data_IF_620922835401
#
_entry.id   IF_620922835401
#
_cell.length_a   1.000
_cell.length_b   1.000
_cell.length_c   1.000
_cell.angle_alpha   90.00
_cell.angle_beta   90.00
_cell.angle_gamma   90.00
#
_symmetry.space_group_name_H-M   'P 1'
#
loop_
_entity.id
_entity.type
_entity.pdbx_description
1 polymer ?
#
# COMPACT_ATOMS: atom_id res chain seq x y z
N UNK A 1 -8.43 9.35 27.60
CA UNK A 1 -8.16 10.44 26.70
C UNK A 1 -7.36 10.89 26.42
N UNK A 2 -6.82 10.74 25.20
CA UNK A 2 -5.12 11.05 25.10
C UNK A 2 -5.36 12.19 23.41
N UNK A 3 -5.53 13.68 24.06
CA UNK A 3 -4.72 14.34 22.97
C UNK A 3 -3.59 14.13 22.18
N UNK A 4 -2.94 13.80 21.61
CA UNK A 4 -2.14 13.78 21.05
C UNK A 4 -1.95 14.70 20.19
N UNK A 5 -1.48 16.16 20.51
CA UNK A 5 -1.06 17.35 19.28
C UNK A 5 -0.15 17.09 18.63
N UNK A 6 -0.76 16.49 17.45
CA UNK A 6 0.55 15.89 15.99
C UNK A 6 0.40 17.68 15.06
N UNK A 7 1.68 18.54 15.94
CA UNK A 7 2.21 19.58 15.39
C UNK A 7 3.84 19.21 14.77
N UNK A 8 4.05 17.72 14.38
CA UNK A 8 5.28 17.07 14.14
C UNK A 8 5.36 17.66 12.68
N UNK A 9 6.53 17.84 12.15
CA UNK A 9 6.97 17.36 10.86
C UNK A 9 7.87 15.71 10.35
N UNK A 10 6.87 15.01 11.29
CA UNK A 10 7.32 13.87 11.46
C UNK A 10 6.31 12.89 10.56
N UNK A 11 6.23 12.11 10.57
CA UNK A 11 5.14 10.60 9.99
C UNK A 11 4.47 10.30 11.38
N UNK A 12 3.83 9.62 11.85
CA UNK A 12 3.40 8.66 12.54
C UNK A 12 3.92 6.97 12.33
N UNK A 13 4.78 6.69 13.29
CA UNK A 13 5.73 5.61 13.31
C UNK A 13 5.32 4.29 12.18
N UNK A 14 6.11 4.13 11.66
CA UNK A 14 5.48 2.76 10.31
C UNK A 14 6.08 1.45 11.52
N UNK A 15 5.66 0.51 11.04
CA UNK A 15 5.40 -0.51 11.50
C UNK A 15 7.12 -1.25 10.31
N UNK A 16 8.27 -1.33 10.38
CA UNK A 16 9.15 -2.09 8.57
C UNK A 16 8.56 -3.03 8.81
N UNK A 17 8.41 -4.28 9.63
CA UNK A 17 7.51 -5.67 9.25
C UNK A 17 6.17 -6.17 8.94
N UNK A 18 6.03 -4.56 8.56
CA UNK A 18 4.32 -4.89 7.94
C UNK A 18 5.25 -4.68 6.67
N UNK A 19 4.27 -5.12 5.25
CA UNK A 19 4.33 -5.27 4.12
C UNK A 19 3.04 -4.97 3.18
N UNK A 20 3.00 -4.09 2.08
CA UNK A 20 2.10 -3.90 1.16
C UNK A 20 2.13 -4.77 -0.11
N UNK A 21 1.30 -4.92 -1.14
CA UNK A 21 1.74 -5.05 -2.24
C UNK A 21 0.67 -3.92 -3.20
N UNK A 22 1.11 -3.19 -3.40
CA UNK A 22 -0.06 -1.93 -4.05
C UNK A 22 0.21 -1.86 -5.63
N UNK A 23 -1.49 -1.84 -5.78
CA UNK A 23 -1.92 -2.21 -7.55
C UNK A 23 -2.39 -0.66 -7.91
N UNK A 24 -1.95 -0.52 -9.29
CA UNK A 24 -2.36 1.22 -9.74
C UNK A 24 -3.55 1.19 -9.77
N UNK A 25 -4.12 2.22 -9.38
CA UNK A 25 -5.58 2.60 -9.56
C UNK A 25 -6.39 2.52 -10.97
N UNK A 26 -5.33 2.72 -12.44
CA UNK A 26 -6.03 2.57 -13.67
C UNK A 26 -6.28 1.18 -13.62
N UNK A 27 -5.52 0.26 -13.37
CA UNK A 27 -5.41 -1.46 -13.46
C UNK A 27 -6.79 -1.63 -12.77
N UNK A 28 -6.84 -1.30 -11.68
CA UNK A 28 -8.48 -1.50 -10.74
C UNK A 28 -8.98 -0.82 -11.49
N UNK A 29 -9.56 0.29 -12.02
CA UNK A 29 -10.32 0.71 -13.14
C UNK A 29 -10.52 0.08 -14.03
N UNK A 30 -9.92 -0.01 -15.21
CA UNK A 30 -9.86 -1.07 -16.24
C UNK A 30 -10.41 -2.11 -15.99
N UNK A 31 -10.11 -3.16 -14.73
CA UNK A 31 -10.64 -4.59 -14.63
C UNK A 31 -12.16 -3.99 -13.77
N UNK A 32 -12.17 -3.00 -13.12
CA UNK A 32 -13.81 -2.87 -12.45
C UNK A 32 -14.71 -2.66 -13.74
N UNK A 33 -14.21 -1.51 -14.57
CA UNK A 33 -14.95 -1.64 -15.43
C UNK A 33 -15.20 -2.58 -16.91
N UNK A 34 -14.07 -3.76 -16.56
CA UNK A 34 -14.10 -4.97 -17.69
C UNK A 34 -15.80 -5.86 -16.88
N UNK A 35 -15.58 -6.11 -15.75
CA UNK A 35 -16.50 -6.51 -14.59
C UNK A 35 -17.62 -6.13 -14.85
N UNK A 36 -18.08 -4.70 -14.82
CA UNK A 36 -19.18 -3.82 -14.64
C UNK A 36 -19.96 -4.10 -16.26
N UNK A 37 -19.07 -4.18 -17.33
CA UNK A 37 -20.01 -4.28 -18.68
C UNK A 37 -19.97 -5.91 -19.01
N UNK A 38 -19.48 -6.86 -18.49
CA UNK A 38 -19.54 -8.53 -18.58
C UNK A 38 -20.61 -8.60 -18.09
N UNK A 39 -20.96 -10.06 -18.29
CA UNK A 39 -21.77 -10.75 -17.56
C UNK A 39 -22.01 -11.70 -16.54
N UNK A 40 -22.62 -11.50 -15.59
CA UNK A 40 -22.59 -11.63 -14.02
C UNK A 40 -21.14 -12.29 -13.60
N UNK A 41 -20.11 -12.43 -12.93
CA UNK A 41 -18.85 -13.25 -12.64
C UNK A 41 -18.87 -13.91 -11.59
N UNK A 42 -19.86 -13.23 -10.51
CA UNK A 42 -19.66 -13.61 -9.01
C UNK A 42 -18.73 -12.80 -8.51
N UNK A 43 -18.02 -13.96 -7.53
CA UNK A 43 -16.40 -13.58 -6.91
C UNK A 43 -15.33 -13.71 -7.98
N UNK A 44 -14.42 -12.63 -8.11
CA UNK A 44 -13.57 -13.53 -8.83
C UNK A 44 -12.67 -12.44 -8.23
N UNK A 45 -11.24 -13.05 -8.30
CA UNK A 45 -9.96 -13.14 -7.80
C UNK A 45 -9.52 -11.80 -7.49
N UNK A 46 -8.76 -11.57 -6.76
CA UNK A 46 -8.21 -10.01 -6.22
C UNK A 46 -7.68 -9.81 -7.17
N UNK A 47 -7.17 -8.04 -7.07
CA UNK A 47 -6.23 -7.68 -8.10
C UNK A 47 -5.25 -7.02 -6.93
N UNK A 48 -3.95 -7.72 -6.86
CA UNK A 48 -2.49 -7.68 -6.53
C UNK A 48 -1.50 -6.56 -7.40
N UNK A 49 -0.64 -5.92 -6.57
CA UNK A 49 0.46 -5.56 -7.32
C UNK A 49 1.40 -6.18 -7.36
N UNK A 50 2.58 -6.09 -8.44
CA UNK A 50 3.27 -6.96 -9.05
C UNK A 50 4.51 -7.81 -7.71
N UNK A 51 4.36 -6.56 -6.98
CA UNK A 51 5.74 -6.85 -5.95
C UNK A 51 4.87 -6.03 -4.92
N UNK A 52 5.71 -7.04 -3.54
CA UNK A 52 5.53 -6.65 -1.30
C UNK A 52 6.53 -5.93 -1.34
N UNK A 53 5.94 -4.68 -1.00
CA UNK A 53 7.01 -3.66 -0.27
C UNK A 53 7.07 -3.81 1.11
N UNK A 54 7.91 -2.70 1.60
CA UNK A 54 7.95 -2.54 3.86
C UNK A 54 7.15 -1.61 3.57
N UNK A 55 6.24 -1.24 4.22
CA UNK A 55 5.56 -0.35 4.63
C UNK A 55 6.60 1.43 4.83
N UNK A 56 7.88 0.92 5.71
CA UNK A 56 9.05 2.14 5.78
C UNK A 56 9.26 2.63 4.51
N UNK A 57 9.56 2.03 3.10
CA UNK A 57 10.08 2.05 2.02
C UNK A 57 8.77 2.92 1.34
N UNK A 58 7.21 2.27 1.39
CA UNK A 58 6.77 3.39 0.75
C UNK A 58 6.87 4.69 1.22
N UNK A 59 6.33 4.48 2.34
CA UNK A 59 6.54 5.87 2.93
C UNK A 59 7.69 6.75 2.85
N UNK A 60 8.55 6.66 2.65
CA UNK A 60 10.40 7.18 2.50
C UNK A 60 10.46 7.56 0.81
N UNK A 61 9.73 7.04 -0.30
CA UNK A 61 10.03 7.36 -1.61
C UNK A 61 8.86 7.86 -1.45
N UNK A 62 7.74 7.88 -1.32
CA UNK A 62 6.36 8.67 -1.64
C UNK A 62 6.93 10.35 -1.18
N UNK A 63 7.29 10.01 0.14
CA UNK A 63 7.79 11.27 0.62
C UNK A 63 9.00 12.00 -0.46
N UNK A 64 9.72 11.25 -0.63
CA UNK A 64 11.20 11.61 -1.03
C UNK A 64 10.35 12.39 -2.59
N UNK A 65 9.72 10.88 -3.49
CA UNK A 65 8.96 11.62 -4.97
C UNK A 65 7.95 12.88 -4.88
N UNK A 66 7.19 13.43 -3.72
CA UNK A 66 6.77 14.14 -3.40
C UNK A 66 7.49 15.65 -2.81
N UNK A 67 8.52 16.03 -2.90
CA UNK A 67 9.54 16.86 -2.21
C UNK A 67 9.39 16.71 -0.93
N UNK A 68 8.73 16.20 -0.22
CA UNK A 68 8.13 16.69 1.21
C UNK A 68 9.61 15.34 2.07
N UNK A 69 10.18 16.82 2.74
CA UNK A 69 11.24 16.52 3.90
C UNK A 69 10.55 16.17 5.65
N UNK A 70 10.17 14.82 5.53
CA UNK A 70 9.71 14.81 7.13
C UNK A 70 10.24 13.38 7.42
N UNK A 71 10.52 13.47 9.12
CA UNK A 71 11.29 12.13 9.58
C UNK A 71 10.21 10.64 9.38
N UNK A 72 10.82 9.94 8.82
CA UNK A 72 9.97 8.72 8.63
C UNK A 72 10.58 8.00 9.91
N UNK A 73 9.92 7.18 11.06
CA UNK A 73 10.44 6.56 12.22
C UNK A 73 9.63 5.15 12.29
N UNK A 74 10.39 4.17 12.69
CA UNK A 74 9.86 2.91 12.82
C UNK A 74 10.13 2.63 14.28
N UNK A 75 8.57 2.09 14.57
CA UNK A 75 8.10 1.47 15.84
C UNK A 75 7.21 0.30 15.76
N UNK A 76 7.39 -0.95 16.54
CA UNK A 76 7.07 -2.36 15.93
C UNK A 76 5.43 -1.45 17.04
N UNK A 77 4.15 -1.66 15.87
CA UNK A 77 3.14 -1.59 16.44
C UNK A 77 2.38 -2.77 17.44
N UNK A 78 2.18 -2.49 18.68
CA UNK A 78 1.10 -3.09 19.54
C UNK A 78 0.37 -4.28 18.92
N UNK A 79 -0.23 -5.17 19.50
CA UNK A 79 -1.30 -5.73 19.36
C UNK A 79 -2.06 -7.06 18.52
N UNK A 80 -2.84 -7.43 18.44
CA UNK A 80 -3.54 -8.73 17.57
C UNK A 80 -2.99 -8.26 16.09
N UNK A 81 -4.04 -7.14 15.50
CA UNK A 81 -4.13 -6.92 14.40
C UNK A 81 -2.83 -6.41 14.39
N UNK A 82 -1.74 -5.58 14.75
CA UNK A 82 -0.25 -5.53 14.22
C UNK A 82 0.45 -6.42 14.08
N UNK A 83 0.04 -7.72 14.73
CA UNK A 83 0.72 -9.33 14.74
C UNK A 83 0.11 -9.85 13.32
N UNK A 84 -1.14 -9.53 13.10
CA UNK A 84 -1.42 -10.19 11.62
C UNK A 84 -0.57 -10.08 10.28
N UNK A 85 -1.04 -8.22 10.25
CA UNK A 85 -0.64 -7.57 9.06
C UNK A 85 0.98 -7.99 8.80
N UNK A 86 1.95 -8.17 10.22
CA UNK A 86 3.20 -8.81 9.94
C UNK A 86 3.13 -10.00 9.78
N UNK A 87 2.43 -10.69 9.72
CA UNK A 87 1.78 -12.43 9.29
C UNK A 87 1.67 -11.83 7.83
N UNK A 88 1.24 -10.84 7.52
CA UNK A 88 0.90 -10.84 5.90
C UNK A 88 -0.46 -11.07 5.61
N UNK A 89 -1.50 -10.86 6.96
CA UNK A 89 -2.89 -10.90 6.35
C UNK A 89 -3.55 -9.79 5.48
N UNK A 90 -2.59 -9.03 5.49
CA UNK A 90 -2.86 -7.90 4.32
C UNK A 90 -2.64 -7.84 2.65
N UNK A 91 -2.16 -9.41 2.54
CA UNK A 91 -1.09 -9.24 1.43
C UNK A 91 -2.29 -10.35 0.95
N UNK A 92 -2.39 -10.61 -0.66
CA UNK A 92 -3.65 -11.30 -1.00
C UNK A 92 -3.35 -12.67 -1.31
N UNK A 93 -4.53 -13.04 -0.92
CA UNK A 93 -4.49 -14.54 -1.43
C UNK A 93 -3.91 -15.80 -1.95
N UNK A 94 -3.41 -16.62 -2.18
CA UNK A 94 -3.23 -17.45 -3.39
C UNK A 94 -4.29 -17.56 -4.52
N UNK A 95 -4.28 -16.89 -5.71
CA UNK A 95 -4.86 -16.84 -6.88
C UNK A 95 -5.17 -15.73 -7.34
N UNK A 96 -4.34 -14.48 -6.49
CA UNK A 96 -5.12 -13.67 -6.78
C UNK A 96 -4.55 -13.01 -8.39
N UNK A 97 -5.02 -12.21 -8.97
CA UNK A 97 -4.91 -11.55 -10.23
C UNK A 97 -3.13 -10.60 -10.04
N UNK A 98 -1.87 -10.54 -10.84
CA UNK A 98 -1.20 -9.96 -10.99
C UNK A 98 -0.96 -8.67 -11.36
N UNK A 99 -1.27 -7.46 -11.29
CA UNK A 99 -1.21 -5.79 -11.54
C UNK A 99 0.14 -5.89 -12.86
N UNK A 100 0.50 -4.69 -13.81
CA UNK A 100 2.19 -4.74 -14.21
C UNK A 100 2.43 -3.98 -13.74
N UNK A 101 2.18 -2.63 -13.36
CA UNK A 101 2.81 -1.07 -12.88
C UNK A 101 3.30 -1.71 -11.61
N UNK A 102 4.65 -0.68 -11.58
CA UNK A 102 5.09 -0.95 -10.42
C UNK A 102 5.08 -0.22 -9.44
N UNK A 103 5.65 0.03 -8.09
CA UNK A 103 5.43 1.36 -6.65
C UNK A 103 6.59 2.43 -7.49
N UNK A 104 7.74 2.08 -8.42
CA UNK A 104 8.87 2.68 -9.25
C UNK A 104 8.48 3.78 -10.33
N UNK A 105 7.62 2.80 -10.46
CA UNK A 105 6.79 3.54 -12.40
C UNK A 105 5.81 4.13 -11.74
N UNK A 106 5.17 4.21 -11.21
CA UNK A 106 4.36 5.25 -10.05
C UNK A 106 4.89 6.60 -9.84
N UNK A 107 5.72 6.52 -9.24
CA UNK A 107 6.40 7.52 -8.73
C UNK A 107 7.18 8.18 -9.43
N UNK A 108 7.87 7.62 -10.69
CA UNK A 108 8.27 8.27 -11.72
C UNK A 108 7.41 9.28 -12.24
N UNK A 109 6.33 8.77 -12.57
CA UNK A 109 5.17 9.62 -12.99
C UNK A 109 4.41 10.78 -12.29
N UNK A 110 5.11 11.15 -11.06
CA UNK A 110 4.32 11.86 -9.87
C UNK A 110 5.48 13.17 -9.37
N UNK A 111 6.86 12.59 -9.88
CA UNK A 111 8.36 13.42 -9.47
C UNK A 111 7.42 14.72 -10.28
N UNK A 112 6.56 15.57 -10.88
CA UNK A 112 6.99 16.63 -11.44
C UNK A 112 6.44 17.70 -10.49
#
# INVERSE_FOLDING_TARGET
MTTVLWRARATPPSDRSVRFQPVDAGEVAARLAALALGAPAGLVPDLAGPRVYPMEDLARDYLKAVGKRRLVTSMPAPGRAARAFRAGANLPLDGADVGVRTWEEFLAGRAR
#
